data_IF_931682229547
#
_entry.id   IF_931682229547
#
_cell.length_a   1.000
_cell.length_b   1.000
_cell.length_c   1.000
_cell.angle_alpha   90.00
_cell.angle_beta   90.00
_cell.angle_gamma   90.00
#
_symmetry.space_group_name_H-M   'P 1'
#
loop_
_entity.id
_entity.type
_entity.pdbx_description
1 polymer ?
#
# COMPACT_ATOMS: atom_id res chain seq x y z
N UNK A 1 -35.43 -16.02 -28.01
CA UNK A 1 -33.68 -15.96 -28.15
C UNK A 1 -33.14 -17.15 -26.98
N UNK A 2 -32.77 -18.19 -27.44
CA UNK A 2 -32.65 -19.79 -26.42
C UNK A 2 -31.99 -19.99 -25.56
N UNK A 3 -32.36 -20.56 -24.47
CA UNK A 3 -31.18 -20.77 -23.38
C UNK A 3 -29.58 -20.89 -23.68
N UNK A 4 -29.33 -21.57 -24.49
CA UNK A 4 -28.13 -21.95 -25.20
C UNK A 4 -27.46 -21.19 -25.29
N UNK A 5 -28.00 -20.20 -25.77
CA UNK A 5 -27.31 -18.24 -26.64
C UNK A 5 -26.77 -17.75 -25.14
N UNK A 6 -27.87 -17.85 -24.04
CA UNK A 6 -27.53 -16.57 -22.95
C UNK A 6 -26.34 -17.34 -22.13
N UNK A 7 -26.53 -19.38 -21.93
CA UNK A 7 -25.58 -19.62 -21.60
C UNK A 7 -23.82 -19.51 -21.95
N UNK A 8 -24.30 -19.68 -23.64
CA UNK A 8 -22.50 -19.44 -23.98
C UNK A 8 -22.30 -17.88 -24.21
N UNK A 9 -23.05 -17.07 -24.39
CA UNK A 9 -22.73 -15.65 -23.73
C UNK A 9 -22.27 -15.07 -22.51
N UNK A 10 -22.56 -15.58 -21.37
CA UNK A 10 -22.35 -15.94 -20.13
C UNK A 10 -20.98 -16.32 -20.05
N UNK A 11 -20.71 -17.50 -20.50
CA UNK A 11 -19.48 -17.80 -20.20
C UNK A 11 -18.30 -17.67 -21.24
N UNK A 12 -18.74 -16.88 -22.15
CA UNK A 12 -17.83 -16.18 -23.10
C UNK A 12 -17.27 -14.87 -22.38
N UNK A 13 -18.33 -14.09 -21.48
CA UNK A 13 -17.55 -13.09 -20.76
C UNK A 13 -16.94 -13.41 -19.35
N UNK A 14 -17.28 -14.23 -18.88
CA UNK A 14 -16.71 -14.92 -17.86
C UNK A 14 -15.16 -15.14 -18.19
N UNK A 15 -14.80 -16.00 -19.13
CA UNK A 15 -13.42 -16.25 -19.93
C UNK A 15 -12.97 -15.11 -20.03
N UNK A 16 -13.43 -13.44 -21.04
CA UNK A 16 -12.90 -12.64 -20.75
C UNK A 16 -12.31 -12.08 -19.70
N UNK A 17 -13.02 -11.69 -18.89
CA UNK A 17 -13.29 -11.59 -17.25
C UNK A 17 -11.49 -12.17 -16.63
N UNK A 18 -11.79 -13.12 -16.88
CA UNK A 18 -10.79 -13.91 -16.28
C UNK A 18 -9.36 -13.50 -16.98
N UNK A 19 -9.07 -13.69 -18.05
CA UNK A 19 -8.30 -13.13 -18.82
C UNK A 19 -7.30 -12.30 -18.98
N UNK A 20 -8.67 -10.87 -18.78
CA UNK A 20 -8.00 -9.54 -18.29
C UNK A 20 -7.66 -9.52 -16.98
N UNK A 21 -8.39 -10.27 -16.07
CA UNK A 21 -7.87 -10.12 -14.85
C UNK A 21 -6.19 -10.68 -14.43
N UNK A 22 -5.66 -12.56 -15.28
CA UNK A 22 -4.86 -12.35 -15.34
C UNK A 22 -3.69 -11.78 -15.71
N UNK A 23 -4.06 -11.32 -17.35
CA UNK A 23 -3.18 -9.85 -17.43
C UNK A 23 -2.60 -8.79 -16.47
N UNK A 24 -3.65 -8.31 -15.61
CA UNK A 24 -3.09 -7.33 -15.22
C UNK A 24 -2.56 -8.03 -13.98
N UNK A 25 -2.80 -8.85 -13.44
CA UNK A 25 -2.05 -9.28 -12.66
C UNK A 25 -0.77 -9.37 -12.85
N UNK A 26 -0.42 -10.24 -14.06
CA UNK A 26 1.00 -10.37 -14.71
C UNK A 26 1.83 -9.19 -14.93
N UNK A 27 0.90 -8.19 -15.59
CA UNK A 27 1.80 -6.97 -16.38
C UNK A 27 1.75 -6.10 -15.01
N UNK A 28 1.17 -5.92 -14.36
CA UNK A 28 0.60 -4.50 -12.77
C UNK A 28 2.05 -5.45 -11.82
N UNK A 29 3.04 -4.43 -11.64
CA UNK A 29 3.92 -5.32 -10.50
C UNK A 29 3.18 -4.41 -9.46
N UNK A 30 2.05 -4.68 -8.58
CA UNK A 30 1.83 -3.57 -7.64
C UNK A 30 1.65 -4.44 -6.01
N UNK A 31 2.61 -5.80 -6.47
CA UNK A 31 2.82 -6.62 -5.44
C UNK A 31 4.31 -6.08 -4.32
N UNK A 32 4.53 -5.36 -4.60
CA UNK A 32 5.90 -4.79 -3.54
C UNK A 32 6.12 -3.37 -3.45
N UNK A 33 5.31 -2.59 -3.80
CA UNK A 33 5.17 -1.53 -3.08
C UNK A 33 4.89 -1.62 -1.47
N UNK A 34 5.78 -1.45 -0.64
CA UNK A 34 5.47 -1.10 0.52
C UNK A 34 4.34 0.26 0.58
N UNK A 35 2.97 -0.47 1.09
CA UNK A 35 2.18 1.01 1.88
C UNK A 35 3.14 1.38 2.53
N UNK A 36 3.65 2.56 2.20
CA UNK A 36 3.88 3.19 3.25
C UNK A 36 2.42 3.67 3.64
N UNK A 37 1.84 3.21 4.68
CA UNK A 37 0.86 3.58 5.39
C UNK A 37 0.96 5.25 5.32
N UNK A 38 0.78 6.02 4.22
CA UNK A 38 0.88 8.10 4.46
C UNK A 38 -0.01 7.78 6.00
N UNK A 39 0.60 7.94 7.17
CA UNK A 39 0.34 8.20 8.42
C UNK A 39 -0.31 9.06 8.02
N UNK A 40 -1.67 8.86 8.34
CA UNK A 40 -3.15 9.66 8.25
C UNK A 40 -2.85 10.49 8.88
N UNK A 41 -2.73 12.43 8.77
CA UNK A 41 -2.42 13.23 9.58
C UNK A 41 -3.61 13.62 10.06
N UNK A 42 -3.98 13.09 11.13
CA UNK A 42 -5.21 13.00 11.69
C UNK A 42 -4.96 14.86 12.76
N UNK A 43 -6.05 15.62 12.46
CA UNK A 43 -6.16 16.90 12.41
C UNK A 43 -5.69 17.00 14.28
N UNK A 44 -5.15 18.27 14.60
CA UNK A 44 -3.79 18.47 15.39
C UNK A 44 -5.02 18.50 16.66
N UNK A 45 -6.26 18.70 16.54
CA UNK A 45 -7.54 18.42 17.60
C UNK A 45 -7.35 16.88 17.79
N UNK A 46 -7.39 16.03 17.28
CA UNK A 46 -7.78 14.43 17.35
C UNK A 46 -6.75 13.57 17.72
N UNK A 47 -5.14 14.20 17.57
CA UNK A 47 -3.86 13.99 17.95
C UNK A 47 -3.76 14.24 18.99
N UNK A 48 -4.20 15.52 19.51
CA UNK A 48 -3.87 16.02 21.00
C UNK A 48 -4.82 15.36 22.16
N UNK A 49 -5.85 14.92 21.76
CA UNK A 49 -7.02 13.88 22.68
C UNK A 49 -6.33 12.72 23.29
N UNK A 50 -5.72 12.36 21.79
CA UNK A 50 -4.94 11.02 21.62
C UNK A 50 -4.01 10.61 22.66
N UNK A 51 -3.17 11.90 22.73
CA UNK A 51 -1.60 12.10 23.63
C UNK A 51 -2.25 12.29 25.03
N UNK A 52 -3.69 13.28 24.93
CA UNK A 52 -4.15 13.29 26.53
C UNK A 52 -4.39 12.42 27.43
N UNK A 53 -5.19 11.36 26.29
CA UNK A 53 -5.45 9.90 27.01
C UNK A 53 -4.18 8.98 27.19
N UNK A 54 -3.45 9.17 26.47
CA UNK A 54 -2.03 8.67 26.56
C UNK A 54 -1.12 9.00 27.62
N UNK A 55 -1.21 10.26 28.19
CA UNK A 55 -0.10 10.68 29.39
C UNK A 55 -1.20 10.51 30.84
N UNK A 56 -2.74 10.30 30.40
CA UNK A 56 -3.47 9.68 31.69
C UNK A 56 -4.00 8.08 32.02
N UNK A 57 -3.07 7.85 30.63
CA UNK A 57 -3.08 6.07 31.34
C UNK A 57 -1.29 5.74 31.86
N UNK A 58 -0.86 6.83 31.52
CA UNK A 58 0.71 6.57 31.90
C UNK A 58 0.66 7.14 33.82
N UNK A 59 0.19 8.55 33.43
CA UNK A 59 0.20 9.04 34.90
C UNK A 59 -0.54 8.00 36.33
N UNK A 60 -1.39 6.49 35.67
CA UNK A 60 -2.35 5.51 36.19
C UNK A 60 -1.73 4.48 36.79
N UNK A 61 -0.66 4.16 36.27
CA UNK A 61 0.67 3.62 36.15
C UNK A 61 1.40 3.65 37.64
N UNK A 62 1.74 4.84 37.87
CA UNK A 62 2.80 5.85 38.32
C UNK A 62 2.34 6.17 39.35
N UNK A 63 0.72 6.67 39.58
CA UNK A 63 0.17 6.80 40.99
C UNK A 63 -0.41 5.12 41.66
N UNK A 64 -0.77 4.26 40.93
CA UNK A 64 -0.56 2.61 41.46
C UNK A 64 0.17 2.21 42.20
N UNK A 65 1.48 2.81 42.28
CA UNK A 65 2.62 2.70 42.83
C UNK A 65 2.83 3.46 44.09
N UNK A 66 2.09 4.36 44.45
CA UNK A 66 2.56 4.85 45.42
C UNK A 66 0.94 4.85 46.82
N UNK A 67 1.69 4.65 47.80
CA UNK A 67 0.92 4.04 48.69
C UNK A 67 0.36 5.66 49.25
N UNK A 68 -1.35 5.69 48.65
CA UNK A 68 -1.80 6.63 49.50
C UNK A 68 -3.47 6.66 50.43
N UNK A 69 -4.09 7.48 51.26
CA UNK A 69 -4.49 6.94 51.99
C UNK A 69 -5.87 6.60 51.18
N UNK A 70 -6.69 5.91 51.65
CA UNK A 70 -7.71 4.77 50.84
C UNK A 70 -8.93 6.09 50.35
N UNK A 71 -9.40 7.05 51.38
CA UNK A 71 -10.67 8.09 50.92
C UNK A 71 -10.16 8.99 49.72
N UNK A 72 -8.28 9.49 49.37
CA UNK A 72 -7.73 9.86 48.55
C UNK A 72 -7.97 8.88 47.29
N UNK A 73 -7.48 7.98 47.78
CA UNK A 73 -7.42 7.18 46.46
C UNK A 73 -8.83 6.95 45.30
N UNK A 74 -9.85 6.90 46.13
CA UNK A 74 -11.22 6.94 45.98
C UNK A 74 -11.85 7.86 45.19
N UNK A 75 -11.52 9.13 45.79
CA UNK A 75 -11.80 10.12 45.20
C UNK A 75 -11.03 10.62 44.15
N UNK A 76 -9.71 10.30 43.85
CA UNK A 76 -9.03 10.34 42.69
C UNK A 76 -9.63 9.50 41.76
N UNK A 77 -9.34 8.06 41.63
CA UNK A 77 -10.27 7.04 40.85
C UNK A 77 -11.63 7.50 40.51
N UNK A 78 -12.31 8.02 41.12
CA UNK A 78 -13.84 8.57 40.06
C UNK A 78 -13.71 9.86 39.34
N UNK A 79 -12.98 10.77 39.77
CA UNK A 79 -12.55 12.01 38.74
C UNK A 79 -12.01 11.76 38.01
N UNK A 80 -10.59 10.93 38.06
CA UNK A 80 -9.86 10.07 37.02
C UNK A 80 -10.74 9.55 35.84
N UNK A 81 -12.15 8.74 36.35
CA UNK A 81 -12.67 7.49 35.26
C UNK A 81 -13.76 8.52 34.47
N UNK A 82 -14.35 9.63 35.42
CA UNK A 82 -14.76 10.83 34.51
C UNK A 82 -14.34 11.73 33.50
N UNK A 83 -13.28 11.90 33.77
CA UNK A 83 -12.08 12.61 32.93
C UNK A 83 -12.12 12.07 31.97
N UNK A 84 -11.71 10.50 31.92
CA UNK A 84 -11.56 9.29 31.10
C UNK A 84 -12.60 9.29 29.98
N UNK A 85 -13.64 8.99 30.69
CA UNK A 85 -14.96 8.94 29.72
C UNK A 85 -15.63 10.13 29.29
N UNK A 86 -15.08 11.61 29.33
CA UNK A 86 -15.50 12.48 29.08
C UNK A 86 -14.37 12.67 27.53
N UNK A 87 -13.61 12.35 27.80
CA UNK A 87 -12.04 12.07 26.89
C UNK A 87 -12.28 11.51 25.80
N UNK A 88 -12.89 10.14 25.94
CA UNK A 88 -13.25 8.78 25.22
C UNK A 88 -14.39 9.63 24.34
N UNK A 89 -15.40 9.83 25.18
CA UNK A 89 -16.60 10.32 24.14
C UNK A 89 -16.04 11.43 23.63
N UNK A 90 -15.54 12.67 24.17
CA UNK A 90 -15.04 13.92 22.53
C UNK A 90 -14.19 13.28 21.82
N UNK A 91 -12.99 12.54 22.17
CA UNK A 91 -12.28 11.45 20.64
C UNK A 91 -13.39 11.28 19.80
N UNK A 92 -13.66 10.45 20.31
CA UNK A 92 -14.90 9.56 19.56
C UNK A 92 -15.41 10.04 18.91
N UNK A 93 -16.46 10.95 19.54
CA UNK A 93 -17.64 11.92 18.54
C UNK A 93 -16.68 13.23 17.53
N UNK A 94 -15.19 13.38 17.79
CA UNK A 94 -14.68 13.92 17.04
C UNK A 94 -13.89 13.65 16.15
N UNK A 95 -13.74 11.91 16.42
CA UNK A 95 -13.16 11.12 15.00
C UNK A 95 -14.34 10.84 14.07
N UNK A 96 -15.45 10.21 14.57
CA UNK A 96 -16.50 10.25 13.39
C UNK A 96 -17.19 11.13 13.11
N UNK A 97 -17.02 12.28 13.18
CA UNK A 97 -17.57 13.87 12.20
C UNK A 97 -16.34 14.04 11.39
N UNK A 98 -15.00 13.59 11.89
CA UNK A 98 -13.89 14.04 10.68
C UNK A 98 -13.85 12.87 9.87
N UNK A 99 -14.10 11.55 9.75
CA UNK A 99 -14.31 10.75 9.29
C UNK A 99 -15.09 10.74 8.14
N UNK A 100 -16.62 10.90 8.83
CA UNK A 100 -17.81 11.58 8.04
C UNK A 100 -18.02 12.57 6.79
N UNK A 101 -16.43 13.47 7.50
CA UNK A 101 -16.98 14.66 5.99
C UNK A 101 -15.62 14.06 5.44
N UNK A 102 -14.79 13.31 5.77
CA UNK A 102 -13.84 12.66 5.01
C UNK A 102 -14.50 11.90 4.01
N UNK A 103 -15.27 10.89 4.21
CA UNK A 103 -16.14 9.91 3.53
C UNK A 103 -16.74 10.40 2.65
N UNK A 104 -17.49 11.55 3.06
CA UNK A 104 -18.43 12.80 1.74
C UNK A 104 -17.65 13.05 1.14
N UNK A 105 -16.64 14.03 1.10
CA UNK A 105 -15.50 14.53 0.32
C UNK A 105 -15.07 13.80 -0.77
N UNK A 106 -15.21 12.56 -0.16
CA UNK A 106 -14.58 11.36 -1.09
C UNK A 106 -15.41 10.83 -1.90
N UNK A 107 -16.39 10.87 -1.94
CA UNK A 107 -17.34 10.44 -2.42
C UNK A 107 -18.02 12.00 -3.63
N UNK A 108 -18.08 13.15 -2.85
CA UNK A 108 -18.18 14.14 -3.72
C UNK A 108 -17.18 14.17 -4.57
N UNK A 109 -15.79 13.92 -4.70
CA UNK A 109 -15.01 13.94 -5.18
C UNK A 109 -15.06 13.20 -7.03
N UNK A 110 -15.33 11.73 -6.09
CA UNK A 110 -16.16 10.89 -7.15
C UNK A 110 -17.51 11.13 -8.05
N UNK A 111 -18.22 11.67 -7.62
CA UNK A 111 -19.64 11.93 -8.05
C UNK A 111 -19.16 13.17 -8.90
N UNK A 112 -18.32 14.29 -8.51
CA UNK A 112 -17.73 15.20 -9.91
C UNK A 112 -17.21 15.03 -10.51
N UNK A 113 -16.20 13.64 -10.63
CA UNK A 113 -15.56 12.82 -11.51
C UNK A 113 -16.17 12.66 -12.88
N UNK A 114 -17.23 11.49 -12.32
CA UNK A 114 -18.36 10.94 -13.04
C UNK A 114 -19.24 12.03 -13.81
N UNK A 115 -19.85 13.29 -13.71
CA UNK A 115 -19.78 14.42 -14.12
C UNK A 115 -19.35 14.69 -15.51
N UNK A 116 -18.25 15.03 -14.88
CA UNK A 116 -17.54 15.62 -16.15
C UNK A 116 -17.07 14.71 -16.71
N UNK A 117 -17.31 13.02 -16.88
CA UNK A 117 -16.97 12.11 -17.74
C UNK A 117 -18.05 11.61 -18.40
N UNK A 118 -19.37 12.33 -17.68
CA UNK A 118 -20.49 12.09 -19.09
C UNK A 118 -20.80 13.82 -19.78
N UNK A 119 -20.34 14.85 -18.94
CA UNK A 119 -20.30 15.89 -19.92
C UNK A 119 -19.44 16.06 -20.71
N UNK A 120 -18.12 15.75 -20.65
CA UNK A 120 -17.33 15.13 -22.05
C UNK A 120 -17.76 14.21 -23.01
N UNK A 121 -18.34 13.46 -22.68
CA UNK A 121 -18.58 12.04 -23.54
C UNK A 121 -16.98 10.97 -24.16
N UNK A 122 -16.32 11.25 -22.58
CA UNK A 122 -14.83 10.52 -22.43
C UNK A 122 -14.65 9.76 -21.72
N UNK A 123 -16.47 8.89 -21.35
CA UNK A 123 -16.46 7.69 -20.85
C UNK A 123 -16.21 6.32 -21.71
N UNK A 124 -15.05 6.42 -22.40
CA UNK A 124 -14.73 5.07 -23.30
C UNK A 124 -13.56 4.33 -22.90
N UNK A 125 -13.61 3.32 -22.18
CA UNK A 125 -12.94 2.75 -21.95
C UNK A 125 -11.75 2.53 -23.02
N UNK A 126 -10.35 2.80 -22.48
CA UNK A 126 -9.11 2.71 -23.36
C UNK A 126 -9.00 1.47 -23.25
N UNK A 127 -8.79 0.28 -24.57
CA UNK A 127 -8.52 -0.72 -24.78
C UNK A 127 -7.55 -1.39 -25.47
N UNK A 128 -7.40 -0.07 -26.56
CA UNK A 128 -5.78 -0.03 -27.33
C UNK A 128 -4.76 0.02 -26.10
N UNK A 129 -3.72 -0.93 -26.89
CA UNK A 129 -2.35 -1.36 -26.31
C UNK A 129 -2.10 -0.02 -25.97
N UNK A 130 -1.79 0.64 -27.14
CA UNK A 130 -1.16 2.08 -27.26
C UNK A 130 -1.26 3.16 -26.45
N UNK A 131 -2.67 3.23 -26.48
CA UNK A 131 -3.13 4.57 -25.74
C UNK A 131 -3.07 3.88 -23.98
N UNK A 132 -2.96 2.66 -24.09
CA UNK A 132 -3.21 2.20 -22.66
C UNK A 132 -1.46 2.38 -22.10
N UNK A 133 -0.76 2.33 -22.65
CA UNK A 133 0.75 2.45 -22.42
C UNK A 133 1.03 3.83 -22.50
N UNK A 134 0.65 4.77 -23.17
CA UNK A 134 0.21 6.15 -23.01
C UNK A 134 0.09 6.81 -22.11
N UNK A 135 -1.16 6.19 -21.29
CA UNK A 135 -1.77 7.00 -20.18
C UNK A 135 -1.50 6.02 -18.80
N UNK A 136 -0.79 5.57 -19.21
CA UNK A 136 0.21 4.49 -18.10
C UNK A 136 1.41 5.25 -17.66
N UNK A 137 1.92 5.63 -18.81
CA UNK A 137 3.29 5.98 -18.87
C UNK A 137 3.28 8.06 -18.58
N UNK A 138 2.15 8.32 -18.77
CA UNK A 138 1.47 9.96 -17.85
C UNK A 138 0.88 9.79 -16.77
N UNK A 139 0.55 8.74 -15.93
CA UNK A 139 0.16 8.30 -14.73
C UNK A 139 1.50 8.26 -13.97
N UNK A 140 2.14 7.73 -14.24
CA UNK A 140 3.33 6.73 -13.59
C UNK A 140 4.33 8.19 -13.66
N UNK A 141 4.81 9.15 -14.77
CA UNK A 141 5.11 10.50 -14.74
C UNK A 141 4.68 11.48 -13.98
N UNK A 142 3.88 11.53 -13.96
CA UNK A 142 2.65 12.82 -13.07
C UNK A 142 2.37 12.40 -11.90
N UNK A 143 2.59 11.13 -11.01
CA UNK A 143 2.39 10.82 -9.55
C UNK A 143 3.42 11.07 -8.89
N UNK A 144 3.37 11.33 -7.52
CA UNK A 144 3.96 12.86 -7.30
C UNK A 144 5.32 12.61 -6.85
N UNK A 145 6.21 12.94 -7.51
CA UNK A 145 8.00 12.80 -7.30
C UNK A 145 9.05 12.42 -8.05
N UNK A 146 8.39 11.39 -8.64
CA UNK A 146 9.60 10.56 -9.39
C UNK A 146 9.95 10.56 -10.87
N UNK A 147 10.47 11.83 -11.03
CA UNK A 147 10.71 11.87 -12.66
C UNK A 147 12.41 10.77 -12.69
N UNK A 148 11.74 9.66 -14.23
CA UNK A 148 13.12 9.03 -14.25
C UNK A 148 14.03 9.38 -15.01
N UNK A 149 15.04 9.61 -14.53
CA UNK A 149 16.70 10.14 -14.90
C UNK A 149 17.57 9.79 -14.20
N UNK A 150 18.49 10.14 -14.57
CA UNK A 150 19.88 9.90 -13.86
C UNK A 150 19.77 11.07 -12.51
N UNK A 151 19.79 10.48 -11.04
CA UNK A 151 19.95 10.84 -9.94
C UNK A 151 21.34 10.95 -9.35
N UNK A 152 21.89 12.18 -9.34
CA UNK A 152 23.19 12.26 -8.38
C UNK A 152 22.68 11.51 -7.35
N UNK A 153 23.74 10.58 -6.77
CA UNK A 153 23.39 9.96 -5.01
C UNK A 153 23.87 11.05 -4.38
N UNK A 154 22.65 11.40 -2.98
CA UNK A 154 23.12 12.60 -1.97
C UNK A 154 24.36 12.27 -1.19
N UNK A 155 24.83 13.29 -1.17
CA UNK A 155 26.73 13.27 -0.18
C UNK A 155 26.39 11.83 1.05
N UNK A 156 25.50 12.24 1.87
CA UNK A 156 25.39 11.24 2.79
C UNK A 156 25.01 9.70 2.54
N UNK A 157 25.31 9.75 1.02
CA UNK A 157 24.62 8.55 0.52
C UNK A 157 25.95 7.74 0.07
N UNK A 158 26.97 8.28 -0.30
CA UNK A 158 28.07 8.21 -1.08
C UNK A 158 28.50 7.29 -0.90
N UNK A 159 29.22 7.15 0.55
CA UNK A 159 29.77 6.15 1.14
C UNK A 159 29.69 4.88 1.16
N UNK A 160 27.84 4.77 1.48
CA UNK A 160 27.07 3.18 1.27
C UNK A 160 27.05 2.43 -0.19
N UNK A 161 27.10 3.15 -1.35
CA UNK A 161 27.09 2.74 -2.17
C UNK A 161 28.66 2.96 -3.23
N UNK A 162 29.66 2.92 -2.51
CA UNK A 162 31.04 2.22 -2.74
C UNK A 162 31.21 1.31 -3.41
N UNK A 163 32.12 0.71 -4.23
CA UNK A 163 32.41 -0.49 -4.00
C UNK A 163 32.84 -1.19 -3.37
N UNK A 164 32.59 -2.12 -3.08
CA UNK A 164 32.89 -3.06 -1.54
C UNK A 164 34.37 -3.98 -2.09
N UNK A 165 35.19 -4.00 -1.32
CA UNK A 165 36.78 -4.24 -1.58
C UNK A 165 36.90 -5.55 -1.82
N UNK A 166 35.61 -6.30 -0.96
CA UNK A 166 35.77 -7.64 -1.17
C UNK A 166 34.86 -8.68 -2.12
N UNK A 167 34.24 -7.76 -2.85
CA UNK A 167 33.21 -7.73 -3.97
C UNK A 167 34.37 -7.91 -5.39
N UNK A 168 34.68 -9.10 -5.82
CA UNK A 168 35.38 -8.83 -7.69
C UNK A 168 34.42 -8.23 -8.35
N UNK A 169 34.97 -6.93 -8.86
CA UNK A 169 34.72 -6.22 -10.00
C UNK A 169 33.91 -7.07 -11.00
N UNK A 170 34.19 -8.51 -11.55
CA UNK A 170 33.62 -9.35 -12.19
C UNK A 170 32.24 -9.78 -11.93
N UNK A 171 32.13 -9.92 -10.75
CA UNK A 171 31.50 -10.96 -10.42
C UNK A 171 30.18 -10.98 -11.11
N UNK A 172 29.81 -10.22 -12.07
CA UNK A 172 28.64 -10.21 -13.20
C UNK A 172 29.08 -10.05 -14.48
N UNK A 173 30.04 -10.32 -14.36
CA UNK A 173 31.20 -10.44 -15.93
C UNK A 173 30.04 -11.37 -17.05
N UNK A 174 30.07 -12.94 -15.79
CA UNK A 174 29.08 -13.73 -16.55
C UNK A 174 27.38 -14.27 -16.44
N UNK A 175 27.35 -12.94 -15.64
CA UNK A 175 25.94 -13.33 -15.34
C UNK A 175 24.82 -13.49 -16.40
N UNK A 176 25.03 -13.02 -17.57
CA UNK A 176 24.34 -13.25 -18.66
C UNK A 176 24.68 -14.08 -20.10
N UNK A 177 25.81 -14.66 -19.69
CA UNK A 177 26.58 -15.84 -20.25
C UNK A 177 25.56 -17.06 -20.65
N UNK A 178 25.66 -17.23 -21.36
CA UNK A 178 24.73 -18.98 -21.97
C UNK A 178 25.97 -19.77 -21.36
N UNK A 179 25.03 -20.78 -20.47
CA UNK A 179 25.98 -21.50 -19.93
C UNK A 179 26.81 -22.34 -20.86
N UNK A 180 27.83 -22.93 -20.27
CA UNK A 180 29.08 -23.79 -21.22
C UNK A 180 28.59 -24.85 -21.89
N UNK A 181 29.01 -25.46 -22.68
CA UNK A 181 28.78 -27.33 -23.03
C UNK A 181 29.54 -27.85 -21.93
N UNK A 182 30.65 -27.72 -21.06
CA UNK A 182 30.93 -28.56 -19.93
C UNK A 182 30.12 -27.99 -18.66
N UNK A 183 29.05 -26.94 -18.58
CA UNK A 183 28.37 -26.51 -17.75
C UNK A 183 27.22 -27.83 -18.06
N UNK A 184 26.64 -27.91 -19.27
CA UNK A 184 25.17 -28.74 -19.75
C UNK A 184 25.90 -30.34 -19.46
N UNK A 185 27.09 -30.37 -19.61
CA UNK A 185 27.38 -31.99 -19.32
C UNK A 185 27.42 -32.55 -18.06
N UNK A 186 28.23 -31.37 -16.99
CA UNK A 186 27.90 -31.59 -15.98
C UNK A 186 26.50 -32.08 -15.11
N UNK A 187 25.52 -30.61 -16.03
CA UNK A 187 24.13 -30.82 -15.61
C UNK A 187 23.37 -32.26 -15.65
N UNK A 188 23.84 -32.90 -17.17
CA UNK A 188 23.24 -33.83 -17.78
C UNK A 188 23.89 -35.70 -17.47
N UNK A 189 25.02 -35.12 -16.50
CA UNK A 189 25.78 -36.46 -15.68
C UNK A 189 25.23 -36.18 -14.27
N UNK A 190 24.83 -35.36 -13.81
CA UNK A 190 24.42 -35.21 -12.34
C UNK A 190 22.24 -35.56 -12.36
N UNK A 191 22.32 -35.47 -13.36
CA UNK A 191 20.56 -35.97 -13.41
C UNK A 191 20.83 -37.65 -12.92
N UNK A 192 19.74 -38.03 -12.47
CA UNK A 192 19.23 -39.13 -12.19
C UNK A 192 18.66 -40.02 -13.10
N UNK A 193 19.56 -41.06 -13.53
CA UNK A 193 19.26 -41.97 -14.81
C UNK A 193 17.73 -42.47 -14.56
N UNK A 194 17.02 -42.47 -15.53
CA UNK A 194 15.61 -43.27 -15.20
C UNK A 194 14.45 -42.25 -14.60
N UNK A 195 14.41 -41.01 -14.88
CA UNK A 195 13.01 -39.92 -14.87
C UNK A 195 12.19 -40.33 -15.84
N UNK A 196 12.64 -41.05 -16.66
CA UNK A 196 11.75 -41.02 -18.03
C UNK A 196 11.23 -42.20 -17.78
N UNK A 197 9.97 -42.81 -17.01
CA UNK A 197 8.80 -43.96 -17.44
C UNK A 197 7.90 -43.83 -17.76
#
# INVERSE_FOLDING_TARGET
MTPDKWSNFSSSLELEADSIKASAISHIDNHLSATEQKREILPKSISSLSNYIKSLNSLRNLLRSSKFPSNFDSLSSNYRNELRKLLLAKYDSLYKSYDNERIKKFVQARCENYKDNQENNTSHLITTPKKIKEKVNEHFQRCPGSVSGDKNIPPEWAAFYQPLSTVDDNIYQDLMAPPSDQDWLAIITALPKDKAV
#
